data_IF_074606219182
#
_entry.id   IF_074606219182
#
_cell.length_a   1.000
_cell.length_b   1.000
_cell.length_c   1.000
_cell.angle_alpha   90.00
_cell.angle_beta   90.00
_cell.angle_gamma   90.00
#
_symmetry.space_group_name_H-M   'P 1'
#
loop_
_entity.id
_entity.type
_entity.pdbx_description
1 polymer ?
#
# COMPACT_ATOMS: atom_id res chain seq x y z
N UNK A 1 9.57 18.05 -10.80
CA UNK A 1 9.81 16.75 -10.95
C UNK A 1 10.45 15.74 -10.93
N UNK A 2 9.74 16.54 -8.81
CA UNK A 2 10.14 15.35 -7.68
C UNK A 2 9.09 14.09 -8.18
N UNK A 3 7.52 14.24 -8.26
CA UNK A 3 6.59 13.28 -8.48
C UNK A 3 7.16 12.36 -9.18
N UNK A 4 7.72 12.71 -10.30
CA UNK A 4 7.71 11.41 -11.93
C UNK A 4 9.05 10.79 -11.08
N UNK A 5 9.89 11.32 -10.69
CA UNK A 5 11.31 10.46 -10.13
C UNK A 5 10.85 9.91 -8.85
N UNK A 6 9.88 9.80 -7.87
CA UNK A 6 9.11 9.14 -6.80
C UNK A 6 8.98 7.81 -7.25
N UNK A 7 7.42 8.34 -8.12
CA UNK A 7 7.12 7.26 -8.95
C UNK A 7 7.86 6.24 -9.53
N UNK A 8 8.40 6.73 -10.41
CA UNK A 8 9.95 6.10 -11.27
C UNK A 8 10.72 4.85 -9.90
N UNK A 9 11.26 5.59 -8.83
CA UNK A 9 11.70 5.15 -7.80
C UNK A 9 11.17 3.57 -7.32
N UNK A 10 9.53 3.72 -7.30
CA UNK A 10 8.61 2.89 -6.43
C UNK A 10 8.27 1.85 -7.44
N UNK A 11 8.56 2.38 -8.65
CA UNK A 11 8.43 1.34 -9.99
C UNK A 11 9.42 0.47 -10.06
N UNK A 12 10.46 1.33 -10.45
CA UNK A 12 11.72 0.28 -10.23
C UNK A 12 11.97 -0.90 -8.70
N UNK A 13 11.86 -0.17 -7.98
CA UNK A 13 12.05 -1.54 -6.89
C UNK A 13 10.83 -2.04 -6.52
N UNK A 14 9.52 -1.91 -7.14
CA UNK A 14 8.60 -3.29 -7.37
C UNK A 14 9.19 -4.24 -8.02
N UNK A 15 9.64 -3.69 -9.33
CA UNK A 15 10.05 -4.57 -10.52
C UNK A 15 11.08 -5.65 -9.87
N UNK A 16 12.34 -5.05 -9.19
CA UNK A 16 13.68 -5.61 -8.32
C UNK A 16 12.91 -6.22 -7.72
N UNK A 17 11.86 -6.49 -6.08
CA UNK A 17 11.41 -7.07 -5.72
C UNK A 17 10.43 -8.40 -6.18
N UNK A 18 9.50 -8.20 -7.29
CA UNK A 18 9.42 -9.46 -8.30
C UNK A 18 10.23 -9.95 -9.06
N UNK A 19 11.54 -9.46 -9.25
CA UNK A 19 12.45 -10.32 -9.87
C UNK A 19 13.14 -11.06 -8.56
N UNK A 20 14.03 -10.15 -8.18
CA UNK A 20 14.44 -10.58 -7.14
C UNK A 20 13.93 -12.15 -6.20
N UNK A 21 12.15 -12.11 -6.16
CA UNK A 21 11.40 -13.18 -5.39
C UNK A 21 11.38 -14.30 -6.47
N UNK A 22 11.04 -14.12 -7.86
CA UNK A 22 11.00 -15.03 -8.97
C UNK A 22 12.64 -15.69 -8.46
N UNK A 23 13.90 -15.18 -8.55
CA UNK A 23 14.81 -15.54 -8.70
C UNK A 23 15.34 -16.72 -7.71
N UNK A 24 15.05 -16.05 -6.24
CA UNK A 24 14.80 -16.77 -5.15
C UNK A 24 14.27 -17.95 -5.39
N UNK A 25 12.51 -17.88 -5.49
CA UNK A 25 12.21 -19.07 -5.31
C UNK A 25 12.30 -20.03 -6.31
N UNK A 26 12.81 -19.51 -7.31
CA UNK A 26 13.05 -20.91 -8.05
C UNK A 26 14.32 -21.53 -7.94
N UNK A 27 15.07 -21.31 -6.94
CA UNK A 27 16.39 -22.18 -6.45
C UNK A 27 15.90 -22.97 -4.86
N UNK A 28 15.02 -22.13 -4.57
CA UNK A 28 15.13 -22.66 -2.83
C UNK A 28 13.08 -23.15 -2.27
N UNK A 29 12.61 -22.87 -3.67
CA UNK A 29 11.08 -23.14 -3.65
C UNK A 29 10.75 -22.39 -2.15
N UNK A 30 10.98 -21.10 -1.95
CA UNK A 30 11.05 -20.39 -0.90
C UNK A 30 9.85 -19.96 -0.62
N UNK A 31 9.05 -19.64 -1.53
CA UNK A 31 7.15 -19.16 -1.54
C UNK A 31 6.55 -20.16 -0.79
N UNK A 32 6.56 -21.38 -0.96
CA UNK A 32 6.54 -22.77 -0.79
C UNK A 32 6.24 -22.64 0.69
N UNK A 33 7.68 -23.15 0.60
CA UNK A 33 7.95 -23.46 2.60
C UNK A 33 7.42 -22.63 3.73
N UNK A 34 7.50 -20.72 2.94
CA UNK A 34 7.41 -19.74 4.33
C UNK A 34 5.95 -19.31 4.21
N UNK A 35 5.28 -19.44 2.79
CA UNK A 35 3.90 -18.96 2.74
C UNK A 35 3.10 -19.71 3.11
N UNK A 36 3.22 -21.03 2.77
CA UNK A 36 2.51 -21.95 2.11
C UNK A 36 1.47 -21.90 1.21
N UNK A 37 1.98 -21.22 0.08
CA UNK A 37 0.92 -20.81 -0.66
C UNK A 37 1.47 -21.35 -2.42
N UNK A 38 0.97 -21.23 -3.34
CA UNK A 38 1.65 -21.30 -4.45
C UNK A 38 2.20 -19.79 -5.04
N UNK A 39 3.12 -20.29 -5.85
CA UNK A 39 4.02 -19.27 -6.25
C UNK A 39 3.14 -18.12 -7.26
N UNK A 40 2.49 -18.73 -8.06
CA UNK A 40 1.41 -18.09 -8.65
C UNK A 40 0.39 -17.09 -7.85
N UNK A 41 -0.30 -17.84 -6.86
CA UNK A 41 -1.10 -16.88 -5.86
C UNK A 41 -0.46 -16.02 -5.06
N UNK A 42 0.77 -16.18 -4.67
CA UNK A 42 2.20 -15.01 -3.93
C UNK A 42 2.06 -13.98 -5.22
N UNK A 43 2.07 -14.51 -6.25
CA UNK A 43 2.89 -13.04 -7.32
C UNK A 43 1.14 -12.55 -7.30
N UNK A 44 0.02 -13.14 -8.15
CA UNK A 44 -1.03 -12.55 -8.12
C UNK A 44 -1.15 -11.23 -6.56
N UNK A 45 -0.93 -11.90 -5.45
CA UNK A 45 -1.40 -11.22 -4.22
C UNK A 45 -0.29 -10.05 -3.73
N UNK A 46 0.77 -10.20 -4.24
CA UNK A 46 1.87 -9.37 -4.31
C UNK A 46 1.45 -8.65 -5.18
N UNK A 47 1.43 -8.77 -6.49
CA UNK A 47 0.92 -7.45 -7.44
C UNK A 47 -0.48 -6.80 -7.48
N UNK A 48 -1.15 -7.67 -6.90
CA UNK A 48 -2.56 -6.53 -6.68
C UNK A 48 -1.91 -5.83 -5.71
N UNK A 49 -1.01 -6.27 -4.51
CA UNK A 49 -0.68 -5.01 -3.32
C UNK A 49 0.05 -4.09 -3.98
N UNK A 50 1.04 -4.00 -4.74
CA UNK A 50 1.82 -3.06 -5.30
C UNK A 50 1.19 -2.21 -6.19
N UNK A 51 -0.12 -2.35 -7.09
CA UNK A 51 -0.56 -1.46 -7.65
C UNK A 51 -1.96 -0.82 -6.37
N UNK A 52 -1.77 -1.61 -5.79
CA UNK A 52 -2.55 -0.36 -4.31
C UNK A 52 -1.63 0.41 -4.01
N UNK A 53 -0.46 0.37 -3.92
CA UNK A 53 0.62 1.11 -3.06
C UNK A 53 0.79 2.52 -4.14
N UNK A 54 0.81 1.79 -5.47
CA UNK A 54 0.82 2.98 -6.74
C UNK A 54 -0.12 3.57 -7.28
N UNK A 55 -1.21 3.28 -6.78
CA UNK A 55 -2.53 4.03 -6.74
C UNK A 55 -2.41 5.21 -5.46
N UNK A 56 -2.25 4.58 -4.21
CA UNK A 56 -2.16 4.97 -2.86
C UNK A 56 -1.13 6.25 -3.25
N UNK A 57 0.10 5.77 -3.41
CA UNK A 57 1.07 6.77 -4.32
C UNK A 57 0.90 8.23 -5.06
N UNK A 58 0.20 7.67 -5.80
CA UNK A 58 -0.56 8.53 -6.86
C UNK A 58 -1.12 9.41 -5.94
N UNK A 59 -2.30 9.24 -5.26
CA UNK A 59 -3.42 9.90 -4.17
C UNK A 59 -2.38 10.67 -3.57
N UNK A 60 -1.40 10.44 -2.86
CA UNK A 60 -0.53 11.17 -2.19
C UNK A 60 0.02 12.15 -2.27
N UNK A 61 0.56 12.29 -3.48
CA UNK A 61 1.74 13.32 -4.14
C UNK A 61 0.09 13.71 -4.88
N UNK A 62 -0.16 13.61 -5.76
CA UNK A 62 -1.16 14.59 -6.53
C UNK A 62 -2.29 15.31 -5.92
N UNK A 63 -2.77 14.47 -4.83
CA UNK A 63 -4.38 15.39 -4.11
C UNK A 63 -3.90 16.12 -2.63
N UNK A 64 -2.59 15.51 -1.91
CA UNK A 64 -1.95 15.54 -0.99
C UNK A 64 -0.61 16.35 -0.79
N UNK A 65 0.14 16.26 -2.00
CA UNK A 65 1.07 16.73 -2.07
C UNK A 65 2.29 16.15 -0.94
N UNK A 66 2.14 15.05 -0.63
CA UNK A 66 3.05 14.39 0.22
C UNK A 66 2.18 13.19 0.94
N UNK A 67 2.98 12.29 1.28
CA UNK A 67 2.97 11.13 1.80
C UNK A 67 2.25 11.07 4.22
N UNK A 68 3.08 12.64 4.16
CA UNK A 68 2.88 12.77 5.87
C UNK A 68 1.41 13.75 5.68
N UNK A 69 1.04 14.51 4.61
CA UNK A 69 -0.18 15.26 4.52
C UNK A 69 -1.62 14.17 4.02
N UNK A 70 -1.29 12.94 3.46
CA UNK A 70 -2.26 12.52 3.33
C UNK A 70 -2.49 11.49 5.10
N UNK A 71 -1.50 11.11 5.49
CA UNK A 71 -1.94 10.07 6.59
C UNK A 71 -2.38 11.54 7.86
N UNK A 72 -1.82 12.44 8.15
CA UNK A 72 -2.67 13.77 9.41
C UNK A 72 -4.12 13.62 8.83
N UNK A 73 -4.16 13.92 7.00
CA UNK A 73 -5.53 14.43 7.01
C UNK A 73 -6.33 13.30 7.02
N UNK A 74 -6.26 11.79 6.60
CA UNK A 74 -6.82 10.70 6.86
C UNK A 74 -7.35 10.12 8.48
N UNK A 75 -6.38 10.41 9.41
CA UNK A 75 -6.34 10.77 10.96
C UNK A 75 -7.57 11.52 11.04
N UNK A 76 -7.35 12.58 10.76
CA UNK A 76 -7.70 13.84 11.47
C UNK A 76 -9.34 13.35 11.03
N UNK A 77 -9.48 13.22 9.91
CA UNK A 77 -11.05 13.01 9.11
C UNK A 77 -11.64 11.91 10.40
N UNK A 78 -10.80 10.66 10.26
CA UNK A 78 -11.05 9.80 11.02
C UNK A 78 -11.53 9.70 12.44
N UNK A 79 -10.74 11.22 13.37
CA UNK A 79 -11.44 11.52 14.77
C UNK A 79 -12.33 11.92 14.68
N UNK A 80 -12.96 13.02 13.52
CA UNK A 80 -13.92 13.75 13.73
C UNK A 80 -15.32 12.74 13.24
N UNK A 81 -15.31 11.70 12.29
CA UNK A 81 -16.13 11.01 12.24
C UNK A 81 -16.50 10.37 13.55
N UNK A 82 -15.33 9.66 14.61
CA UNK A 82 -15.58 9.31 15.69
C UNK A 82 -16.25 9.95 16.72
N UNK A 83 -15.99 11.66 16.83
CA UNK A 83 -16.42 12.80 17.86
C UNK A 83 -17.92 12.20 17.20
N UNK A 84 -18.22 12.76 15.49
CA UNK A 84 -19.56 12.76 15.52
C UNK A 84 -20.81 11.24 15.88
N UNK A 85 -20.16 10.39 15.93
CA UNK A 85 -20.59 9.08 15.96
C UNK A 85 -21.18 9.00 18.46
N UNK A 86 -19.94 9.56 18.40
CA UNK A 86 -20.54 10.00 19.73
C UNK A 86 -20.99 10.59 20.20
N UNK A 87 -20.91 11.98 19.91
CA UNK A 87 -22.00 12.95 20.03
C UNK A 87 -23.35 12.64 19.25
N UNK A 88 -23.78 11.82 18.26
CA UNK A 88 -25.28 11.27 17.56
C UNK A 88 -25.36 9.81 19.12
N UNK A 89 -24.73 8.88 18.95
CA UNK A 89 -25.34 8.20 20.38
C UNK A 89 -25.52 8.88 21.85
N UNK A 90 -25.03 9.70 22.10
CA UNK A 90 -25.21 10.73 23.33
C UNK A 90 -26.16 11.58 22.90
N UNK A 91 -27.05 11.83 21.94
CA UNK A 91 -28.01 12.56 22.05
C UNK A 91 -29.33 11.27 21.63
N UNK A 92 -28.90 10.02 21.14
CA UNK A 92 -30.00 9.47 21.33
C UNK A 92 -30.11 8.54 22.66
N UNK A 93 -29.41 8.81 24.04
CA UNK A 93 -29.75 8.20 25.35
C UNK A 93 -30.48 9.17 26.30
#
# INVERSE_FOLDING_TARGET
MEFFQVNLIMLVVAILFFVGAYYLDAKTKFIEKVFKTTPKQFYIITGVLALVILIMNYIAISVFGSWQSLIITSAAIAIAILIVIKLYQSRKA
#
